data_IF_608071112556
#
_entry.id   IF_608071112556
#
_cell.length_a   1.000
_cell.length_b   1.000
_cell.length_c   1.000
_cell.angle_alpha   90.00
_cell.angle_beta   90.00
_cell.angle_gamma   90.00
#
_symmetry.space_group_name_H-M   'P 1'
#
loop_
_entity.id
_entity.type
_entity.pdbx_description
1 polymer ?
#
# COMPACT_ATOMS: atom_id res chain seq x y z
N UNK A 1 2.31 -2.11 -7.71
CA UNK A 1 1.65 -1.58 -7.31
C UNK A 1 2.48 -0.60 -7.26
N UNK A 2 4.19 -0.19 -7.55
CA UNK A 2 5.21 0.62 -7.65
C UNK A 2 4.79 1.59 -8.25
N UNK A 3 4.75 0.99 -10.01
CA UNK A 3 3.95 2.01 -11.34
C UNK A 3 2.84 2.90 -10.75
N UNK A 4 1.58 2.29 -10.04
CA UNK A 4 0.25 2.02 -10.12
C UNK A 4 0.22 3.71 -8.90
N UNK A 5 1.17 3.57 -7.85
CA UNK A 5 0.72 4.39 -6.57
C UNK A 5 2.25 5.17 -6.54
N UNK A 6 2.90 5.31 -7.35
CA UNK A 6 4.63 6.24 -7.15
C UNK A 6 4.98 5.96 -5.73
N UNK A 7 4.93 4.80 -5.13
CA UNK A 7 5.54 4.75 -3.65
C UNK A 7 6.32 4.67 -3.48
N UNK A 8 7.58 4.84 -2.90
CA UNK A 8 8.97 4.01 -2.33
C UNK A 8 8.87 2.93 -2.74
N UNK A 9 9.67 1.83 -2.73
CA UNK A 9 10.19 0.17 -2.79
C UNK A 9 9.98 -0.13 -1.28
N UNK A 10 10.71 0.84 -0.46
CA UNK A 10 10.60 0.73 0.50
C UNK A 10 8.62 0.71 1.65
N UNK A 11 8.27 1.82 1.16
CA UNK A 11 6.60 2.14 1.58
C UNK A 11 6.34 0.63 0.78
N UNK A 12 6.52 0.43 -0.09
CA UNK A 12 5.22 -1.09 -0.70
C UNK A 12 6.25 -2.12 -0.13
N UNK A 13 7.39 -2.62 -0.15
CA UNK A 13 7.78 -3.75 1.12
C UNK A 13 7.29 -4.10 2.26
N UNK A 14 6.91 -3.01 3.14
CA UNK A 14 6.40 -3.08 4.22
C UNK A 14 4.68 -2.66 4.32
N UNK A 15 4.09 -2.32 3.14
CA UNK A 15 2.80 -1.95 3.18
C UNK A 15 1.92 -2.98 4.14
N UNK A 16 1.01 -2.28 4.80
CA UNK A 16 0.33 -3.50 5.63
C UNK A 16 -1.05 -3.87 5.24
N UNK A 17 -2.00 -4.52 5.44
CA UNK A 17 -3.50 -4.72 5.00
C UNK A 17 -4.57 -3.78 5.74
N UNK A 18 -3.55 -3.50 7.09
CA UNK A 18 -4.47 -2.37 7.92
C UNK A 18 -4.33 -0.95 7.21
N UNK A 19 -3.27 -0.67 6.33
CA UNK A 19 -3.16 0.42 5.86
C UNK A 19 -4.52 0.93 4.52
N UNK A 20 -4.95 -0.42 3.90
CA UNK A 20 -5.64 -0.20 2.80
C UNK A 20 -7.09 -0.41 2.70
N UNK A 21 -8.01 0.80 2.82
CA UNK A 21 -8.95 1.04 3.80
C UNK A 21 -9.51 2.32 2.15
N UNK A 22 -11.15 1.80 2.29
CA UNK A 22 -11.95 2.54 0.90
C UNK A 22 -11.52 3.35 -0.33
N UNK A 23 -10.19 2.35 -0.63
CA UNK A 23 -9.25 2.27 -2.07
C UNK A 23 -8.85 3.20 -1.57
N UNK A 24 -8.20 3.66 -0.37
CA UNK A 24 -7.20 4.61 -0.29
C UNK A 24 -6.29 3.66 0.84
N UNK A 25 -4.87 3.80 -0.19
CA UNK A 25 -3.64 3.28 1.14
C UNK A 25 -3.25 4.74 1.90
N UNK A 26 -3.14 4.77 2.98
CA UNK A 26 -2.98 5.45 4.55
C UNK A 26 -1.45 4.92 4.59
N UNK A 27 -0.16 5.99 4.08
CA UNK A 27 1.02 5.00 5.08
C UNK A 27 1.21 6.16 6.09
N UNK A 28 1.38 5.43 7.13
CA UNK A 28 1.97 6.08 8.57
C UNK A 28 3.48 7.24 8.70
N UNK A 29 3.38 8.33 9.28
CA UNK A 29 4.45 8.95 9.39
C UNK A 29 5.74 8.23 9.62
N UNK A 30 5.99 7.46 10.11
CA UNK A 30 6.94 6.56 10.68
C UNK A 30 7.63 6.09 9.59
N UNK A 31 6.98 5.75 8.39
CA UNK A 31 7.40 5.10 7.35
C UNK A 31 7.18 5.68 6.16
N UNK A 32 7.68 7.54 6.03
CA UNK A 32 7.53 7.97 5.37
C UNK A 32 9.03 9.37 5.63
N UNK A 33 9.71 8.92 4.34
CA UNK A 33 11.00 10.34 4.87
C UNK A 33 10.88 11.72 5.18
N UNK A 34 9.20 11.91 4.74
CA UNK A 34 8.80 13.88 5.37
C UNK A 34 8.18 14.09 6.68
N UNK A 35 7.69 12.75 7.10
CA UNK A 35 7.19 12.61 8.56
C UNK A 35 6.16 13.34 8.26
N UNK A 36 5.07 12.78 7.23
CA UNK A 36 3.87 12.84 6.52
C UNK A 36 3.30 11.98 6.48
N UNK A 37 1.28 11.99 7.10
CA UNK A 37 0.86 10.57 6.83
C UNK A 37 0.70 11.14 4.70
N UNK A 38 1.06 10.22 4.28
CA UNK A 38 0.88 9.71 2.87
C UNK A 38 -0.08 9.08 2.33
N UNK A 39 -1.35 9.74 2.21
CA UNK A 39 -2.67 8.96 1.34
C UNK A 39 -2.96 8.96 0.12
N UNK A 40 -2.78 7.24 -0.47
CA UNK A 40 -2.59 7.40 -1.82
C UNK A 40 -4.11 6.86 -2.65
N UNK A 41 -4.64 6.90 -3.41
CA UNK A 41 -5.66 6.66 -3.91
C UNK A 41 -5.59 5.40 -5.03
N UNK A 42 -6.26 4.47 -4.39
CA UNK A 42 -5.73 3.37 -5.56
C UNK A 42 -6.42 3.20 -6.53
N UNK A 43 -5.83 2.75 -7.71
CA UNK A 43 -6.85 2.64 -8.95
C UNK A 43 -7.79 1.34 -8.89
N UNK A 44 -8.88 0.85 -9.57
CA UNK A 44 -9.26 -0.24 -9.88
C UNK A 44 -8.58 -1.22 -9.90
N UNK A 45 -7.33 -1.28 -10.43
CA UNK A 45 -6.43 -2.12 -11.37
C UNK A 45 -5.17 -2.57 -10.37
N UNK A 46 -5.26 -1.27 -9.02
CA UNK A 46 -4.33 -1.24 -8.11
C UNK A 46 -5.00 -2.70 -7.47
N UNK A 47 -6.57 -2.35 -6.78
CA UNK A 47 -7.33 -2.66 -6.11
C UNK A 47 -7.09 -4.32 -6.82
N UNK A 48 -7.65 -4.84 -7.86
CA UNK A 48 -7.18 -5.99 -8.44
C UNK A 48 -5.70 -6.76 -7.77
N UNK A 49 -4.89 -5.89 -8.18
CA UNK A 49 -3.38 -7.10 -8.07
C UNK A 49 -3.64 -7.31 -6.77
N UNK A 50 -3.97 -6.05 -5.83
CA UNK A 50 -3.66 -6.26 -4.35
C UNK A 50 -4.60 -7.33 -3.65
N UNK A 51 -6.08 -7.54 -3.95
CA UNK A 51 -6.85 -8.84 -3.33
C UNK A 51 -6.47 -10.21 -4.34
N UNK A 52 -5.33 -10.36 -5.58
CA UNK A 52 -4.38 -11.29 -5.45
C UNK A 52 -3.12 -11.72 -4.63
N UNK A 53 -2.29 -10.34 -4.59
CA UNK A 53 -1.44 -10.73 -3.85
C UNK A 53 -1.69 -11.01 -2.47
N UNK A 54 -2.64 -10.62 -1.82
CA UNK A 54 -3.54 -10.54 -0.57
C UNK A 54 -3.59 -12.13 -0.48
N UNK A 55 -4.39 -13.00 -1.41
CA UNK A 55 -4.78 -14.06 -1.16
C UNK A 55 -3.60 -15.16 -1.47
N UNK A 56 -2.30 -14.55 -1.90
CA UNK A 56 -0.94 -15.50 -1.74
C UNK A 56 -0.43 -15.29 -0.62
N UNK A 57 -0.74 -14.03 0.47
CA UNK A 57 0.41 -13.64 1.00
C UNK A 57 0.48 -14.90 2.18
N UNK A 58 1.19 -14.93 3.38
CA UNK A 58 1.53 -15.80 4.34
C UNK A 58 1.53 -14.66 5.77
N UNK A 59 1.30 -13.54 5.95
CA UNK A 59 1.35 -12.98 6.78
C UNK A 59 0.83 -11.37 6.29
N UNK A 60 1.20 -10.49 7.58
CA UNK A 60 0.32 -8.95 7.66
C UNK A 60 0.38 -8.37 6.72
N UNK A 61 1.99 -8.82 5.73
CA UNK A 61 2.35 -7.67 4.52
C UNK A 61 1.68 -8.05 3.80
N UNK A 62 1.73 -7.62 2.29
CA UNK A 62 1.53 -7.55 1.09
C UNK A 62 2.49 -7.59 -0.01
#
# INVERSE_FOLDING_TARGET
>A
MLILTAARSGEIRFAKMSELENGVWTIPVERTKTNRIHRIPLTAECNTILKTAISISIGDYI
#
